data_IF_084614963340
#
_entry.id   IF_084614963340
#
_cell.length_a   1.000
_cell.length_b   1.000
_cell.length_c   1.000
_cell.angle_alpha   90.00
_cell.angle_beta   90.00
_cell.angle_gamma   90.00
#
_symmetry.space_group_name_H-M   'P 1'
#
loop_
_entity.id
_entity.type
_entity.pdbx_description
1 polymer ?
#
# COMPACT_ATOMS: atom_id res chain seq x y z
N UNK A 1 -5.30 -58.32 -26.05
CA UNK A 1 -4.19 -57.18 -24.63
C UNK A 1 -4.59 -56.14 -25.40
N UNK A 2 -5.57 -55.53 -25.57
CA UNK A 2 -5.52 -54.00 -26.11
C UNK A 2 -6.05 -52.96 -25.11
N UNK A 3 -7.05 -53.25 -24.48
CA UNK A 3 -8.11 -53.03 -23.75
C UNK A 3 -7.88 -52.25 -22.23
N UNK A 4 -7.09 -52.47 -22.08
CA UNK A 4 -6.07 -51.96 -20.92
C UNK A 4 -5.30 -50.68 -20.71
N UNK A 5 -4.43 -50.27 -22.07
CA UNK A 5 -4.02 -48.84 -22.09
C UNK A 5 -5.00 -48.00 -22.48
N UNK A 6 -6.27 -48.05 -22.66
CA UNK A 6 -7.73 -46.86 -22.65
C UNK A 6 -7.59 -46.48 -20.97
N UNK A 7 -7.94 -47.39 -20.23
CA UNK A 7 -8.55 -47.00 -18.99
C UNK A 7 -7.20 -45.85 -18.11
N UNK A 8 -5.96 -45.90 -18.60
CA UNK A 8 -5.04 -45.30 -17.96
C UNK A 8 -4.89 -44.28 -18.51
N UNK A 9 -5.30 -43.54 -19.67
CA UNK A 9 -5.52 -41.99 -20.51
C UNK A 9 -6.47 -41.44 -19.76
N UNK A 10 -7.88 -41.97 -19.23
CA UNK A 10 -8.73 -40.87 -18.59
C UNK A 10 -8.17 -40.38 -17.31
N UNK A 11 -7.47 -41.45 -16.51
CA UNK A 11 -7.44 -40.83 -14.95
C UNK A 11 -6.34 -40.15 -15.25
N UNK A 12 -5.49 -39.62 -16.47
CA UNK A 12 -4.13 -38.30 -15.77
C UNK A 12 -5.23 -37.23 -16.82
N UNK A 13 -6.21 -37.17 -17.34
CA UNK A 13 -7.06 -35.62 -17.41
C UNK A 13 -8.20 -35.32 -16.50
N UNK A 14 -7.96 -35.72 -15.51
CA UNK A 14 -8.41 -35.19 -14.24
C UNK A 14 -7.75 -34.41 -12.82
N UNK A 15 -6.49 -33.41 -13.40
CA UNK A 15 -5.41 -33.30 -12.55
C UNK A 15 -5.23 -31.72 -13.08
N UNK A 16 -6.34 -30.76 -13.49
CA UNK A 16 -6.39 -29.06 -13.39
C UNK A 16 -7.41 -28.90 -13.46
N UNK A 17 -8.42 -29.21 -12.19
CA UNK A 17 -9.05 -28.52 -11.79
C UNK A 17 -8.23 -27.37 -10.54
N UNK A 18 -7.74 -26.46 -11.24
CA UNK A 18 -7.33 -24.95 -10.63
C UNK A 18 -8.62 -24.47 -10.32
N UNK A 19 -8.35 -24.15 -8.60
CA UNK A 19 -9.61 -23.83 -7.47
C UNK A 19 -9.73 -22.17 -8.34
N UNK A 20 -10.64 -21.32 -9.31
CA UNK A 20 -10.55 -20.46 -10.11
C UNK A 20 -10.64 -18.99 -7.88
N UNK A 21 -9.47 -18.39 -7.87
CA UNK A 21 -9.74 -18.22 -6.85
C UNK A 21 -9.57 -16.36 -7.35
N UNK A 22 -9.75 -15.79 -6.87
CA UNK A 22 -9.50 -14.43 -6.77
C UNK A 22 -8.48 -14.12 -5.97
N UNK A 23 -7.24 -12.80 -6.06
CA UNK A 23 -5.97 -12.82 -5.23
C UNK A 23 -5.71 -11.68 -5.77
N UNK A 24 -5.30 -10.58 -4.70
CA UNK A 24 -4.80 -9.77 -4.88
C UNK A 24 -3.35 -9.40 -4.06
N UNK A 25 -2.42 -9.27 -4.99
CA UNK A 25 -0.99 -9.34 -5.03
C UNK A 25 -0.39 -8.09 -5.35
N UNK A 26 0.51 -7.44 -4.63
CA UNK A 26 0.44 -6.06 -4.20
C UNK A 26 2.09 -5.79 -4.27
N UNK A 27 2.53 -4.57 -5.33
CA UNK A 27 4.38 -4.96 -5.37
C UNK A 27 4.49 -3.96 -4.14
N UNK A 28 4.01 -3.30 -3.27
CA UNK A 28 4.19 -3.15 -2.21
C UNK A 28 3.04 -3.03 -1.03
N UNK A 29 3.38 -3.58 0.04
CA UNK A 29 2.79 -3.02 1.32
C UNK A 29 2.97 -1.91 2.23
N UNK A 30 4.20 -1.60 2.28
CA UNK A 30 4.10 -0.54 3.13
C UNK A 30 5.16 0.33 2.39
N UNK A 31 4.35 2.23 1.96
CA UNK A 31 5.37 3.10 2.16
C UNK A 31 5.97 3.79 2.99
N UNK A 32 7.36 4.49 2.66
CA UNK A 32 8.19 5.25 3.87
C UNK A 32 8.39 6.60 2.74
N UNK A 33 7.74 7.64 3.68
CA UNK A 33 7.79 9.05 3.24
C UNK A 33 9.16 9.51 3.00
N UNK A 34 9.45 9.12 4.28
CA UNK A 34 10.82 9.31 4.74
C UNK A 34 10.32 10.59 5.82
N UNK A 35 11.08 11.94 5.68
CA UNK A 35 11.15 13.28 6.32
C UNK A 35 10.91 14.05 5.08
N UNK A 36 9.50 14.52 5.23
CA UNK A 36 8.91 16.33 4.49
C UNK A 36 8.70 17.10 5.10
N UNK A 37 8.93 18.34 4.20
CA UNK A 37 8.00 19.73 4.88
C UNK A 37 6.76 19.41 4.91
N UNK A 38 5.82 20.29 5.76
CA UNK A 38 4.29 20.85 5.67
C UNK A 38 3.89 20.82 4.62
N UNK A 39 2.69 20.65 4.26
CA UNK A 39 2.18 20.73 2.92
C UNK A 39 3.34 20.57 1.51
N UNK A 40 3.94 19.48 1.73
CA UNK A 40 4.72 18.84 0.54
C UNK A 40 3.30 17.51 0.20
N UNK A 41 4.18 16.61 -0.53
CA UNK A 41 3.50 15.38 -1.23
C UNK A 41 3.22 14.32 -0.35
N UNK A 42 1.89 14.27 0.13
CA UNK A 42 1.87 13.07 0.85
C UNK A 42 1.01 11.85 0.19
N UNK A 43 1.42 12.10 -1.32
CA UNK A 43 0.44 10.75 -2.11
C UNK A 43 1.36 9.60 -2.51
N UNK A 44 0.76 8.69 -2.44
CA UNK A 44 1.55 6.89 -3.24
C UNK A 44 0.42 6.56 -3.72
N UNK A 45 0.62 5.66 -4.64
CA UNK A 45 0.45 4.77 -5.88
C UNK A 45 0.45 3.32 -5.32
N UNK A 46 -0.36 2.46 -4.38
CA UNK A 46 0.09 1.39 -4.41
C UNK A 46 -0.38 0.65 -5.51
N UNK A 47 0.51 -0.36 -6.36
CA UNK A 47 0.27 -0.85 -7.38
C UNK A 47 -0.35 -2.52 -6.86
N UNK A 48 -1.30 -2.91 -7.87
CA UNK A 48 -1.29 -4.38 -7.18
C UNK A 48 -2.17 -5.12 -8.47
N UNK A 49 -1.87 -6.45 -8.11
CA UNK A 49 -2.29 -6.99 -9.80
C UNK A 49 -3.29 -8.23 -9.38
N UNK A 50 -4.50 -8.31 -9.88
CA UNK A 50 -5.50 -9.64 -9.59
C UNK A 50 -4.32 -11.03 -10.54
N UNK A 51 -3.87 -11.62 -9.35
CA UNK A 51 -3.48 -12.83 -9.73
C UNK A 51 -4.12 -13.74 -9.84
N UNK A 52 -4.89 -14.16 -9.71
CA UNK A 52 -6.13 -14.85 -9.67
C UNK A 52 -6.68 -15.15 -10.86
N UNK A 53 -7.34 -16.06 -10.78
CA UNK A 53 -8.32 -16.42 -12.60
C UNK A 53 -9.81 -16.13 -12.47
N UNK A 54 -10.16 -15.45 -11.83
CA UNK A 54 -11.63 -14.56 -11.70
C UNK A 54 -11.72 -13.26 -11.15
N UNK A 55 -12.81 -12.28 -11.98
CA UNK A 55 -12.45 -10.80 -11.66
C UNK A 55 -12.08 -10.50 -10.15
N UNK A 56 -11.68 -9.76 -9.45
CA UNK A 56 -11.47 -9.01 -8.62
C UNK A 56 -12.18 -7.60 -8.11
N UNK A 57 -13.24 -7.33 -7.38
CA UNK A 57 -13.77 -6.32 -6.90
C UNK A 57 -13.29 -5.84 -5.42
N UNK A 58 -12.83 -4.81 -5.50
CA UNK A 58 -12.54 -4.01 -4.48
C UNK A 58 -13.96 -3.45 -3.98
N UNK A 59 -14.67 -3.87 -2.80
CA UNK A 59 -15.52 -3.80 -2.06
C UNK A 59 -15.78 -2.47 -1.24
N UNK A 60 -14.73 -1.87 -0.03
CA UNK A 60 -14.25 -0.62 0.18
C UNK A 60 -12.77 -0.63 -0.06
N UNK A 61 -12.26 1.11 0.76
CA UNK A 61 -10.89 0.69 1.14
C UNK A 61 -11.08 2.09 2.09
N UNK A 62 -10.40 1.76 3.72
CA UNK A 62 -10.79 2.65 4.54
C UNK A 62 -9.44 3.19 5.02
N UNK A 63 -9.32 4.46 5.04
CA UNK A 63 -7.91 4.66 6.20
C UNK A 63 -8.27 4.69 7.54
N UNK A 64 -7.60 4.50 8.16
CA UNK A 64 -7.45 4.27 9.91
C UNK A 64 -7.69 5.53 10.30
N UNK A 65 -7.69 7.15 9.68
CA UNK A 65 -8.23 8.00 10.51
C UNK A 65 -8.87 8.88 8.79
N UNK A 66 -9.62 10.39 9.27
CA UNK A 66 -10.00 11.14 8.19
C UNK A 66 -8.46 11.91 7.26
N UNK A 67 -7.52 11.59 8.15
CA UNK A 67 -6.12 12.00 7.31
C UNK A 67 -5.34 11.02 6.53
N UNK A 68 -5.85 10.32 6.19
CA UNK A 68 -4.89 9.20 5.10
C UNK A 68 -6.48 8.61 4.03
N UNK A 69 -6.85 9.45 2.68
CA UNK A 69 -7.69 9.03 1.86
C UNK A 69 -7.96 8.26 0.71
N UNK A 70 -8.16 6.62 0.83
CA UNK A 70 -7.48 6.33 -0.28
C UNK A 70 -8.54 6.14 -1.64
N UNK A 71 -8.30 6.08 -2.56
CA UNK A 71 -8.94 6.04 -3.79
C UNK A 71 -8.57 4.79 -4.67
N UNK A 72 -9.51 4.05 -5.05
CA UNK A 72 -9.04 2.78 -5.62
C UNK A 72 -10.21 2.24 -7.16
N UNK A 73 -9.77 1.88 -7.80
CA UNK A 73 -10.89 1.38 -8.74
C UNK A 73 -12.21 0.91 -8.78
N UNK A 74 -13.27 0.97 -9.07
CA UNK A 74 -14.82 0.70 -8.59
C UNK A 74 -15.13 -0.57 -9.68
N UNK A 75 -14.52 -0.54 -10.83
CA UNK A 75 -14.48 -1.88 -11.48
C UNK A 75 -13.89 -2.61 -11.42
N UNK A 76 -14.38 -4.28 -11.68
CA UNK A 76 -13.90 -5.52 -11.74
C UNK A 76 -12.43 -5.03 -12.50
N UNK A 77 -11.56 -6.20 -11.98
CA UNK A 77 -10.31 -5.79 -12.11
C UNK A 77 -9.72 -7.60 -12.28
N UNK A 78 -10.06 -7.48 -14.29
CA UNK A 78 -9.68 -9.06 -14.29
C UNK A 78 -8.44 -10.05 -14.29
N UNK A 79 -8.15 -11.19 -14.52
CA UNK A 79 -7.25 -12.24 -14.30
C UNK A 79 -6.37 -11.11 -14.89
N UNK A 80 -4.48 -11.19 -13.94
CA UNK A 80 -3.38 -11.00 -14.44
C UNK A 80 -3.34 -9.28 -15.26
N UNK A 81 -4.47 -8.42 -14.88
CA UNK A 81 -4.54 -7.51 -15.08
C UNK A 81 -3.73 -6.23 -13.45
N UNK A 82 -3.28 -5.22 -13.19
CA UNK A 82 -3.03 -4.66 -13.07
C UNK A 82 -3.65 -3.29 -12.73
N UNK A 83 -3.90 -2.40 -11.14
CA UNK A 83 -4.35 -1.02 -11.08
C UNK A 83 -3.76 -1.02 -10.17
N UNK A 84 -4.06 0.51 -9.32
CA UNK A 84 -3.46 1.11 -8.39
C UNK A 84 -4.60 1.23 -7.22
N UNK A 85 -4.33 1.74 -6.16
CA UNK A 85 -4.89 2.52 -4.94
C UNK A 85 -3.96 2.97 -4.32
N UNK A 86 -4.56 4.66 -4.49
CA UNK A 86 -3.93 6.07 -4.49
C UNK A 86 -4.23 6.35 -3.32
N UNK A 87 -3.08 6.68 -2.64
CA UNK A 87 -2.90 7.03 -0.72
C UNK A 87 -2.77 8.10 -0.72
N UNK A 88 -3.67 9.48 0.01
CA UNK A 88 -3.13 10.38 0.01
C UNK A 88 -3.25 10.94 1.94
N UNK A 89 -2.02 11.26 2.22
CA UNK A 89 -1.95 12.14 3.21
C UNK A 89 -2.14 13.31 3.99
N UNK A 90 -2.47 13.80 4.80
CA UNK A 90 -3.39 15.18 5.32
C UNK A 90 -2.07 15.46 5.68
N UNK A 91 -0.48 16.22 4.88
CA UNK A 91 0.63 16.70 5.40
C UNK A 91 0.37 17.94 5.93
N UNK A 92 -0.79 18.88 6.59
CA UNK A 92 -0.72 19.70 7.16
C UNK A 92 -0.06 18.99 8.57
N UNK A 93 -0.73 18.05 9.14
CA UNK A 93 -0.02 17.22 10.50
C UNK A 93 1.44 17.18 10.67
N UNK A 94 1.74 18.33 11.29
CA UNK A 94 3.35 17.96 11.74
C UNK A 94 3.60 16.39 12.84
N UNK A 95 4.97 16.03 12.91
CA UNK A 95 5.20 14.68 13.43
C UNK A 95 5.22 13.39 12.80
N UNK A 96 5.47 12.29 13.49
CA UNK A 96 6.00 11.18 13.01
C UNK A 96 4.26 10.47 12.54
N UNK A 97 4.02 9.90 11.71
CA UNK A 97 2.80 9.23 11.09
C UNK A 97 3.37 7.80 10.95
N UNK A 98 2.35 6.58 11.15
CA UNK A 98 2.45 5.65 10.26
C UNK A 98 0.30 4.89 10.85
N UNK A 99 0.36 5.29 9.02
CA UNK A 99 -1.20 5.19 9.13
C UNK A 99 -1.43 3.63 7.74
N UNK A 100 -2.45 3.01 8.77
CA UNK A 100 -3.34 2.12 7.67
C UNK A 100 -4.46 2.04 6.38
N UNK A 101 -4.22 1.32 5.57
CA UNK A 101 -5.41 1.49 4.98
C UNK A 101 -6.03 0.13 4.36
N UNK A 102 -7.23 -0.09 5.12
CA UNK A 102 -7.87 -1.48 4.83
C UNK A 102 -8.63 -1.74 3.55
N UNK A 103 -8.98 -2.88 3.40
CA UNK A 103 -8.45 -2.93 2.10
C UNK A 103 -9.33 -4.27 2.06
N UNK A 104 -11.27 -4.31 1.90
CA UNK A 104 -11.84 -4.99 1.88
C UNK A 104 -12.23 -5.70 -0.06
N UNK A 105 -11.97 -6.88 -0.27
CA UNK A 105 -12.65 -7.28 -1.14
C UNK A 105 -12.78 -8.42 -1.53
N UNK A 106 -13.36 -9.41 -2.71
CA UNK A 106 -13.78 -10.67 -2.61
C UNK A 106 -12.56 -11.72 -3.35
N UNK A 107 -11.34 -11.68 -3.18
CA UNK A 107 -10.01 -12.05 -2.76
C UNK A 107 -10.25 -13.48 -1.64
N UNK A 108 -10.26 -14.97 -2.33
CA UNK A 108 -10.38 -16.07 -1.03
C UNK A 108 -9.31 -15.94 -0.52
N UNK A 109 -8.06 -15.53 -0.69
CA UNK A 109 -7.10 -16.11 0.51
C UNK A 109 -7.20 -15.02 1.57
N UNK A 110 -7.03 -13.38 0.95
CA UNK A 110 -6.94 -12.50 1.84
C UNK A 110 -7.99 -11.34 1.61
N UNK A 111 -9.55 -11.70 1.63
CA UNK A 111 -10.87 -10.97 1.54
C UNK A 111 -10.93 -9.32 2.65
N UNK A 112 -9.80 -9.14 3.69
CA UNK A 112 -9.31 -8.18 4.38
C UNK A 112 -7.85 -7.81 3.83
N UNK A 113 -7.03 -7.30 3.11
CA UNK A 113 -6.23 -6.66 3.24
C UNK A 113 -5.68 -5.44 3.48
N UNK A 114 -4.22 -5.19 4.40
CA UNK A 114 -3.88 -3.57 4.84
C UNK A 114 -2.33 -3.80 4.27
N UNK A 115 -2.60 -2.30 3.77
CA UNK A 115 -1.56 -1.54 3.04
C UNK A 115 -1.20 -0.15 4.44
N UNK A 116 0.19 0.27 4.28
CA UNK A 116 0.80 1.33 5.49
C UNK A 116 1.29 2.64 4.40
N UNK A 117 1.13 3.41 5.20
CA UNK A 117 2.22 4.95 4.72
C UNK A 117 2.65 5.28 6.21
N UNK A 118 4.02 5.38 5.98
CA UNK A 118 4.47 5.72 7.04
C UNK A 118 5.37 7.04 6.78
N UNK A 119 6.43 8.03 7.99
CA UNK A 119 6.69 9.06 7.20
C UNK A 119 7.21 10.50 8.68
N UNK A 120 7.49 11.09 8.07
CA UNK A 120 7.79 12.16 9.71
C UNK A 120 7.44 13.78 8.77
N UNK A 121 6.35 14.28 9.29
CA UNK A 121 6.43 15.77 8.56
C UNK A 121 6.90 16.58 9.33
N UNK A 122 7.58 17.67 8.52
CA UNK A 122 8.38 18.58 9.16
C UNK A 122 7.18 20.10 9.55
N UNK A 123 7.87 20.82 10.29
CA UNK A 123 7.06 22.23 10.57
C UNK A 123 7.73 22.75 9.28
N UNK A 124 7.35 23.13 8.46
CA UNK A 124 7.55 24.75 7.32
C UNK A 124 7.94 25.78 7.74
N UNK A 125 9.32 26.35 8.58
CA UNK A 125 9.53 27.43 8.77
C UNK A 125 9.21 28.02 8.13
N UNK A 126 8.65 29.92 7.95
CA UNK A 126 8.19 30.71 7.33
C UNK A 126 9.44 31.86 6.98
N UNK A 127 10.49 31.01 7.15
CA UNK A 127 12.02 32.22 6.42
C UNK A 127 12.72 31.32 6.02
N UNK A 128 12.60 30.67 5.33
CA UNK A 128 13.35 30.01 3.88
C UNK A 128 13.33 30.59 2.95
N UNK A 129 12.92 32.16 2.83
CA UNK A 129 13.21 33.36 1.62
C UNK A 129 14.34 34.27 2.16
N UNK A 130 15.61 34.07 3.28
CA UNK A 130 16.38 34.70 4.35
C UNK A 130 18.12 34.02 4.57
N UNK A 131 18.88 34.53 3.39
CA UNK A 131 19.96 33.69 3.48
C UNK A 131 20.75 33.08 4.64
N UNK A 132 20.78 31.99 5.26
CA UNK A 132 21.16 31.10 5.89
C UNK A 132 22.55 31.97 6.58
N UNK A 133 22.29 32.42 7.80
CA UNK A 133 23.14 32.71 8.80
C UNK A 133 23.75 31.67 9.99
N UNK A 134 24.72 30.70 10.12
CA UNK A 134 24.86 29.89 10.64
C UNK A 134 25.53 30.33 12.26
N UNK A 135 24.43 30.23 13.12
CA UNK A 135 25.10 30.51 14.08
C UNK A 135 25.23 29.23 15.23
N UNK A 136 26.58 29.00 15.37
CA UNK A 136 27.13 27.62 16.47
C UNK A 136 26.32 28.00 17.56
N UNK A 137 26.09 27.42 18.03
CA UNK A 137 25.46 27.07 19.86
C UNK A 137 26.52 26.38 20.30
N UNK A 138 27.49 27.67 20.98
CA UNK A 138 28.31 27.28 22.30
C UNK A 138 27.52 27.32 23.54
N UNK A 139 27.76 26.12 23.84
CA UNK A 139 27.26 25.40 25.31
C UNK A 139 27.81 26.59 26.70
N UNK A 140 27.51 27.02 27.25
CA UNK A 140 28.43 27.52 28.41
C UNK A 140 28.51 26.47 29.30
N UNK A 141 29.38 26.14 30.17
CA UNK A 141 29.52 25.38 30.93
C UNK A 141 29.32 25.81 32.23
N UNK A 142 28.44 25.45 33.47
CA UNK A 142 28.51 26.20 34.57
C UNK A 142 29.40 25.61 35.66
N UNK A 143 30.57 26.40 36.11
CA UNK A 143 31.32 25.71 37.30
C UNK A 143 30.51 25.93 38.31
N UNK A 144 30.70 24.61 39.56
CA UNK A 144 30.39 25.51 41.21
C UNK A 144 31.16 26.55 41.83
N UNK A 145 30.26 26.84 42.64
CA UNK A 145 30.35 27.15 44.49
C UNK A 145 29.70 26.41 45.30
#
# INVERSE_FOLDING_TARGET
>A
MKKIFLLNAIFILMVFFGAQAQEINFEKEIHNFGEFDQYGNGTYEFKFTNSGSAPLIISNAKGSCGCTVPVWPKEPILPGNSNVIKVKYDTKRVGAFNKSVTISSNAITDPTKVIRIKGKTLLKNKDDNTPLKKNSSSIPTSKPY
#
